data_IF_315080473581
#
_entry.id   IF_315080473581
#
_cell.length_a   1.000
_cell.length_b   1.000
_cell.length_c   1.000
_cell.angle_alpha   90.00
_cell.angle_beta   90.00
_cell.angle_gamma   90.00
#
_symmetry.space_group_name_H-M   'P 1'
#
loop_
_entity.id
_entity.type
_entity.pdbx_description
1 polymer ?
#
# COMPACT_ATOMS: atom_id res chain seq x y z
N UNK A 1 27.62 -23.73 -4.55
CA UNK A 1 27.28 -22.24 -5.32
C UNK A 1 25.79 -21.96 -4.45
N UNK A 2 26.44 -20.81 -3.99
CA UNK A 2 25.41 -19.57 -3.34
C UNK A 2 24.21 -19.13 -4.42
N UNK A 3 23.06 -18.95 -4.14
CA UNK A 3 21.93 -18.64 -4.43
C UNK A 3 22.05 -16.94 -4.95
N UNK A 4 21.89 -16.11 -5.76
CA UNK A 4 22.09 -14.58 -5.45
C UNK A 4 20.59 -14.23 -5.21
N UNK A 5 19.58 -15.46 -5.54
CA UNK A 5 18.17 -14.70 -5.63
C UNK A 5 17.83 -15.99 -4.93
N UNK A 6 16.29 -15.57 -3.56
CA UNK A 6 16.24 -16.80 -2.30
C UNK A 6 15.03 -17.60 -3.39
N UNK A 7 14.99 -18.56 -3.40
CA UNK A 7 13.85 -19.39 -3.17
C UNK A 7 12.64 -18.97 -3.37
N UNK A 8 11.74 -18.98 -4.65
CA UNK A 8 10.42 -18.78 -4.38
C UNK A 8 9.86 -19.66 -3.14
N UNK A 9 8.45 -18.88 -2.77
CA UNK A 9 7.86 -19.42 -1.91
C UNK A 9 6.89 -20.42 -2.39
N UNK A 10 6.74 -21.50 -1.66
CA UNK A 10 5.97 -22.40 -1.46
C UNK A 10 4.66 -22.61 -2.63
N UNK A 11 4.30 -23.37 -3.44
CA UNK A 11 3.17 -23.12 -4.62
C UNK A 11 1.86 -22.92 -3.10
N UNK A 12 1.29 -21.87 -3.44
CA UNK A 12 0.09 -21.59 -2.58
C UNK A 12 0.29 -20.29 -1.35
N UNK A 13 1.68 -20.18 -0.96
CA UNK A 13 1.92 -19.39 -0.24
C UNK A 13 1.33 -17.99 -0.69
N UNK A 14 1.19 -17.21 0.10
CA UNK A 14 0.59 -15.82 -0.31
C UNK A 14 1.89 -14.66 0.75
N UNK A 15 2.20 -14.04 -0.31
CA UNK A 15 3.67 -12.96 0.36
C UNK A 15 3.02 -11.94 2.17
N UNK A 16 3.82 -12.07 2.95
CA UNK A 16 3.21 -11.26 4.11
C UNK A 16 4.57 -10.26 4.07
N UNK A 17 4.23 -8.96 4.95
CA UNK A 17 4.96 -8.18 4.94
C UNK A 17 6.67 -8.38 6.07
N UNK A 18 7.52 -7.72 5.70
CA UNK A 18 8.91 -7.81 6.50
C UNK A 18 8.72 -6.93 7.45
N UNK A 19 9.57 -6.85 8.39
CA UNK A 19 9.52 -5.96 9.46
C UNK A 19 9.98 -4.59 9.08
N UNK A 20 9.92 -3.61 8.89
CA UNK A 20 10.21 -2.28 8.30
C UNK A 20 10.01 -0.91 9.13
N UNK A 21 11.15 -0.22 9.68
CA UNK A 21 11.22 0.91 10.13
C UNK A 21 10.31 1.91 9.42
N UNK A 22 9.31 2.95 9.92
CA UNK A 22 9.02 3.83 9.22
C UNK A 22 8.71 5.02 10.25
N UNK A 23 8.14 6.30 9.57
CA UNK A 23 8.38 7.50 10.31
C UNK A 23 9.51 8.17 10.35
N UNK A 24 10.04 8.61 9.45
CA UNK A 24 11.23 8.98 9.78
C UNK A 24 10.71 11.03 10.26
N UNK A 25 11.95 11.26 10.84
CA UNK A 25 12.15 12.56 11.53
C UNK A 25 13.55 12.76 11.31
N UNK A 26 13.49 14.52 10.99
CA UNK A 26 14.17 15.67 11.18
C UNK A 26 15.28 15.58 12.32
N UNK A 27 15.17 15.44 13.23
CA UNK A 27 15.72 15.44 14.65
C UNK A 27 17.04 14.49 14.57
N UNK A 28 17.11 13.46 14.32
CA UNK A 28 17.99 12.67 14.04
C UNK A 28 18.77 11.12 14.39
N UNK A 29 17.15 10.80 15.14
CA UNK A 29 16.67 9.65 16.00
C UNK A 29 16.43 8.55 14.95
N UNK A 30 16.55 7.47 15.20
CA UNK A 30 15.75 6.14 14.31
C UNK A 30 14.17 6.09 14.08
N UNK A 31 13.60 5.62 13.14
CA UNK A 31 12.32 5.75 13.40
C UNK A 31 11.17 5.41 14.07
N UNK A 32 10.27 5.91 14.71
CA UNK A 32 9.83 5.64 16.18
C UNK A 32 8.68 4.21 15.67
N UNK A 33 8.23 4.18 14.30
CA UNK A 33 7.30 3.03 14.15
C UNK A 33 8.22 2.34 13.22
N UNK A 34 7.26 0.78 13.29
CA UNK A 34 7.87 0.00 12.17
C UNK A 34 6.51 -1.00 12.08
N UNK A 35 6.39 -1.47 10.76
CA UNK A 35 5.43 -2.49 9.82
C UNK A 35 5.91 -3.99 10.62
N UNK A 36 4.86 -4.69 11.27
CA UNK A 36 4.87 -5.88 11.80
C UNK A 36 5.39 -6.87 10.91
N UNK A 37 6.68 -7.72 11.26
CA UNK A 37 6.29 -9.15 10.14
C UNK A 37 5.54 -9.57 9.99
N UNK A 38 4.91 -10.35 8.92
CA UNK A 38 4.13 -11.54 9.11
C UNK A 38 2.56 -11.32 8.85
N UNK A 39 1.98 -9.85 8.43
CA UNK A 39 0.93 -9.71 7.92
C UNK A 39 1.19 -10.03 6.79
N UNK A 40 -0.19 -10.79 6.75
CA UNK A 40 -0.85 -11.14 5.48
C UNK A 40 -0.62 -10.29 4.26
N UNK A 41 -0.05 -10.05 3.17
CA UNK A 41 -0.66 -9.25 1.83
C UNK A 41 -1.81 -8.19 1.84
N UNK A 42 -3.22 -9.62 1.53
CA UNK A 42 -4.38 -8.83 1.75
C UNK A 42 -4.72 -7.93 2.84
N UNK A 43 -4.64 -8.16 4.01
CA UNK A 43 -4.91 -7.32 4.92
C UNK A 43 -3.97 -6.02 4.74
N UNK A 44 -2.69 -6.02 4.72
CA UNK A 44 -1.67 -4.94 4.37
C UNK A 44 -2.29 -3.94 3.31
N UNK A 45 -2.62 -4.72 2.46
CA UNK A 45 -3.02 -3.88 1.10
C UNK A 45 -4.37 -3.15 1.35
N UNK A 46 -5.37 -4.13 2.01
CA UNK A 46 -7.16 -3.41 2.54
C UNK A 46 -6.59 -2.18 3.28
N UNK A 47 -5.31 -1.86 4.17
CA UNK A 47 -5.59 -1.05 5.13
C UNK A 47 -4.89 0.09 3.79
N UNK A 48 -4.05 -0.23 3.38
CA UNK A 48 -3.38 0.65 2.39
C UNK A 48 -4.09 1.44 1.33
N UNK A 49 -5.14 0.62 0.59
CA UNK A 49 -6.15 1.43 -0.31
C UNK A 49 -7.10 2.09 0.72
N UNK A 50 -7.41 1.61 2.32
CA UNK A 50 -7.99 2.78 2.81
C UNK A 50 -7.43 4.00 3.07
N UNK A 51 -6.13 3.94 3.40
CA UNK A 51 -6.03 5.36 4.23
C UNK A 51 -5.64 6.41 2.46
N UNK A 52 -5.30 5.13 1.80
CA UNK A 52 -5.05 6.02 -0.09
C UNK A 52 -6.23 6.74 -0.46
N UNK A 53 -7.54 6.21 0.01
CA UNK A 53 -8.56 6.36 -0.17
C UNK A 53 -8.67 7.95 0.60
N UNK A 54 -8.52 7.55 2.17
CA UNK A 54 -8.56 8.96 2.85
C UNK A 54 -7.99 9.95 2.59
N UNK A 55 -7.01 9.97 1.95
CA UNK A 55 -5.87 11.06 1.69
C UNK A 55 -7.06 12.06 0.38
N UNK A 56 -7.15 10.93 -0.54
CA UNK A 56 -7.90 11.31 -1.77
C UNK A 56 -8.79 12.36 -1.00
N UNK A 57 -9.69 11.73 -0.10
CA UNK A 57 -11.50 12.31 -0.65
C UNK A 57 -11.22 13.82 0.50
N UNK A 58 -9.80 13.45 1.32
CA UNK A 58 -9.37 14.91 2.37
C UNK A 58 -8.76 16.13 1.56
N UNK A 59 -7.75 15.50 0.76
CA UNK A 59 -7.28 15.99 -0.58
C UNK A 59 -8.41 17.16 -1.68
N UNK A 60 -9.13 16.12 -1.85
CA UNK A 60 -10.50 16.81 -2.80
C UNK A 60 -10.96 17.75 -2.20
N UNK A 61 -11.31 17.80 -0.83
CA UNK A 61 -12.12 18.64 0.20
C UNK A 61 -11.34 20.37 0.52
N UNK A 62 -9.88 19.74 -0.12
CA UNK A 62 -8.56 20.96 0.22
C UNK A 62 -8.79 21.90 -0.54
N UNK A 63 -9.12 21.00 -1.93
CA UNK A 63 -9.04 21.73 -3.24
C UNK A 63 -9.85 23.19 -3.30
N UNK A 64 -11.17 23.00 -2.55
CA UNK A 64 -12.48 23.87 -2.45
C UNK A 64 -11.96 25.17 -2.00
N UNK A 65 -11.14 24.91 -1.14
CA UNK A 65 -10.49 26.05 0.23
C UNK A 65 -9.43 26.65 0.05
N UNK A 66 -8.51 26.34 -1.43
CA UNK A 66 -7.31 27.17 -1.39
C UNK A 66 -7.16 27.88 -2.94
N UNK A 67 -6.34 28.93 -3.02
CA UNK A 67 -6.09 29.64 -4.00
C UNK A 67 -5.55 28.74 -4.91
N UNK A 68 -5.78 29.23 -6.89
CA UNK A 68 -5.88 28.14 -7.79
C UNK A 68 -4.48 27.77 -8.14
N UNK A 69 -3.48 28.25 -7.77
CA UNK A 69 -1.98 27.88 -7.26
C UNK A 69 -1.59 26.79 -6.80
N UNK A 70 -2.27 26.87 -5.51
CA UNK A 70 -1.95 25.80 -4.71
C UNK A 70 -3.03 24.89 -4.85
N UNK A 71 -4.26 24.91 -5.49
CA UNK A 71 -4.96 23.88 -5.93
C UNK A 71 -4.62 22.88 -7.05
N UNK A 72 -2.91 23.47 -7.84
CA UNK A 72 -2.83 23.20 -8.67
C UNK A 72 -1.72 21.87 -8.26
N UNK A 73 -1.11 22.23 -7.06
CA UNK A 73 -0.05 21.36 -6.36
C UNK A 73 -1.00 20.26 -5.76
N UNK A 74 -2.33 20.64 -5.19
CA UNK A 74 -3.06 19.27 -4.37
C UNK A 74 -3.63 18.72 -5.41
N UNK A 75 -3.83 18.91 -6.79
CA UNK A 75 -4.27 17.93 -8.09
C UNK A 75 -3.13 17.00 -8.48
N UNK A 76 -1.75 17.63 -8.27
CA UNK A 76 -0.98 16.49 -8.65
C UNK A 76 -0.61 15.71 -7.81
N UNK A 77 -1.06 15.98 -6.37
CA UNK A 77 -0.53 15.09 -5.33
C UNK A 77 -1.64 14.16 -5.40
N UNK A 78 -2.90 14.33 -5.53
CA UNK A 78 -3.72 13.31 -5.89
C UNK A 78 -4.15 12.76 -6.55
N UNK A 79 -3.60 13.33 -8.05
CA UNK A 79 -3.13 12.33 -9.00
C UNK A 79 -2.21 11.04 -8.40
N UNK A 80 -1.30 11.44 -8.05
CA UNK A 80 -0.35 10.30 -7.60
C UNK A 80 -0.83 9.68 -6.71
N UNK A 81 -1.82 9.84 -5.92
CA UNK A 81 -2.59 8.96 -4.61
C UNK A 81 -3.63 8.36 -5.27
N UNK A 82 -3.98 8.49 -6.75
CA UNK A 82 -5.05 8.23 -7.95
C UNK A 82 -4.57 6.48 -8.09
N UNK A 83 -3.11 6.91 -8.89
CA UNK A 83 -2.07 5.66 -9.46
C UNK A 83 -1.52 4.81 -8.62
N UNK A 84 -1.32 5.42 -7.22
CA UNK A 84 -1.18 4.24 -6.20
C UNK A 84 -1.58 3.49 -5.77
N UNK A 85 -3.22 4.16 -5.39
CA UNK A 85 -4.47 3.53 -5.08
C UNK A 85 -4.87 2.26 -6.16
N UNK A 86 -4.73 2.49 -7.33
CA UNK A 86 -4.89 1.57 -8.65
C UNK A 86 -3.89 0.60 -8.56
N UNK A 87 -2.57 0.42 -8.25
CA UNK A 87 -2.07 -0.27 -8.22
C UNK A 87 -2.12 -0.94 -7.11
N UNK A 88 -2.76 -0.79 -6.20
CA UNK A 88 -2.56 -1.36 -4.77
C UNK A 88 -4.09 -2.20 -5.20
N UNK A 89 -5.38 -1.34 -5.36
CA UNK A 89 -6.81 -2.43 -5.50
C UNK A 89 -6.55 -2.99 -7.12
N UNK A 90 -5.66 -3.22 -7.57
CA UNK A 90 -5.69 -4.10 -9.06
C UNK A 90 -4.66 -5.66 -8.27
N UNK A 91 -3.75 -5.56 -6.82
CA UNK A 91 -2.94 -6.44 -6.51
C UNK A 91 -4.29 -6.67 -5.40
N UNK A 92 -5.13 -6.50 -4.99
CA UNK A 92 -6.10 -6.65 -4.19
C UNK A 92 -7.10 -7.55 -4.90
N UNK A 93 -7.14 -7.23 -5.71
CA UNK A 93 -8.48 -7.92 -7.00
C UNK A 93 -7.00 -9.25 -7.04
N UNK A 94 -6.17 -9.00 -7.36
CA UNK A 94 -5.65 -10.64 -7.54
C UNK A 94 -5.73 -11.69 -6.95
N UNK A 95 -5.12 -10.89 -5.62
CA UNK A 95 -5.23 -11.82 -4.58
C UNK A 95 -6.64 -12.76 -4.26
N UNK A 96 -7.74 -11.54 -4.16
CA UNK A 96 -8.72 -12.70 -3.69
C UNK A 96 -9.64 -12.91 -4.83
N UNK A 97 -9.10 -13.32 -6.15
CA UNK A 97 -9.60 -13.83 -7.05
C UNK A 97 -8.64 -15.12 -6.54
N UNK A 98 -7.20 -15.61 -6.45
CA UNK A 98 -6.48 -16.29 -6.14
C UNK A 98 -7.31 -17.19 -4.87
N UNK A 99 -7.43 -16.55 -3.74
CA UNK A 99 -8.41 -16.91 -2.43
C UNK A 99 -9.40 -17.45 -2.80
N UNK A 100 -10.64 -16.84 -3.46
CA UNK A 100 -11.85 -17.47 -4.40
C UNK A 100 -11.49 -18.86 -5.30
N UNK A 101 -10.10 -18.98 -5.52
CA UNK A 101 -10.30 -20.43 -6.36
C UNK A 101 -9.52 -20.83 -5.23
N UNK A 102 -9.21 -21.23 -4.09
CA UNK A 102 -8.46 -21.96 -3.39
C UNK A 102 -10.02 -22.46 -2.39
N UNK A 103 -10.43 -21.74 -2.47
CA UNK A 103 -12.10 -22.03 -1.61
C UNK A 103 -13.36 -22.87 -2.49
N UNK A 104 -12.52 -22.80 -3.88
CA UNK A 104 -13.65 -23.63 -4.30
C UNK A 104 -13.97 -25.46 -4.41
N UNK A 105 -14.61 -25.90 -3.75
CA UNK A 105 -13.99 -27.20 -3.99
C UNK A 105 -14.14 -28.60 -5.16
N UNK A 106 -13.66 -29.06 -5.26
CA UNK A 106 -13.07 -29.74 -6.56
C UNK A 106 -14.39 -30.84 -6.83
#
# INVERSE_FOLDING_TARGET
MSKLVPDPPPAGALPHTASTPFGTCAAGHPPLFTVRAGIEAHDALVHASMYLRCANDTGMQACDKVDPDTRGLIWSTLHSIEMAKGLVDALLDGIEEEMAERRVPK
#
